data_IF_026801827142
#
_entry.id   IF_026801827142
#
_cell.length_a   1.000
_cell.length_b   1.000
_cell.length_c   1.000
_cell.angle_alpha   90.00
_cell.angle_beta   90.00
_cell.angle_gamma   90.00
#
_symmetry.space_group_name_H-M   'P 1'
#
loop_
_entity.id
_entity.type
_entity.pdbx_description
1 polymer ?
#
# COMPACT_ATOMS: atom_id res chain seq x y z
N UNK A 1 -55.19 -34.18 60.15
CA UNK A 1 -55.09 -35.45 59.94
C UNK A 1 -54.05 -35.57 58.85
N UNK A 2 -53.16 -36.59 58.98
CA UNK A 2 -51.85 -37.30 58.37
C UNK A 2 -51.74 -36.48 56.99
N UNK A 3 -50.31 -36.55 57.21
CA UNK A 3 -49.36 -37.11 57.61
C UNK A 3 -47.65 -36.58 56.64
N UNK A 4 -46.28 -36.11 56.99
CA UNK A 4 -45.06 -35.72 56.86
C UNK A 4 -44.91 -37.22 56.55
N UNK A 5 -44.23 -37.79 55.25
CA UNK A 5 -43.06 -38.79 54.99
C UNK A 5 -41.47 -37.87 54.73
N UNK A 6 -40.80 -37.94 55.75
CA UNK A 6 -38.93 -39.16 55.94
C UNK A 6 -38.31 -38.66 54.63
N UNK A 7 -37.25 -37.85 55.16
CA UNK A 7 -35.91 -38.27 55.01
C UNK A 7 -35.89 -39.49 54.15
N UNK A 8 -34.71 -39.37 53.25
CA UNK A 8 -34.01 -41.15 53.38
C UNK A 8 -32.57 -40.32 53.03
N UNK A 9 -31.16 -41.15 53.75
CA UNK A 9 -29.98 -41.24 53.04
C UNK A 9 -29.61 -42.02 51.94
N UNK A 10 -28.50 -42.20 52.08
CA UNK A 10 -28.20 -43.43 50.96
C UNK A 10 -27.51 -43.29 49.13
N UNK A 11 -27.00 -43.14 48.72
CA UNK A 11 -25.26 -43.92 48.84
C UNK A 11 -24.73 -43.53 47.82
N UNK A 12 -23.01 -43.52 48.00
CA UNK A 12 -22.00 -43.71 47.48
C UNK A 12 -22.23 -44.23 46.35
N UNK A 13 -21.76 -43.53 45.06
CA UNK A 13 -21.05 -45.09 44.05
C UNK A 13 -19.60 -43.95 43.55
N UNK A 14 -18.91 -44.50 43.89
CA UNK A 14 -17.26 -44.27 43.66
C UNK A 14 -16.68 -45.20 42.72
N UNK A 15 -16.31 -45.09 41.49
CA UNK A 15 -15.28 -45.40 40.55
C UNK A 15 -15.54 -44.52 39.38
N UNK A 16 -14.24 -43.66 39.51
CA UNK A 16 -13.10 -44.21 38.69
C UNK A 16 -12.66 -44.32 37.57
N UNK A 17 -11.45 -43.30 36.99
CA UNK A 17 -10.98 -43.21 35.81
C UNK A 17 -11.44 -42.70 34.76
N UNK A 18 -11.12 -41.19 34.36
CA UNK A 18 -10.14 -41.08 33.16
C UNK A 18 -8.90 -39.85 33.15
N UNK A 19 -8.20 -40.69 32.97
CA UNK A 19 -7.05 -39.12 32.37
C UNK A 19 -7.32 -37.98 31.63
N UNK A 20 -6.77 -37.34 32.07
CA UNK A 20 -6.38 -35.80 30.97
C UNK A 20 -5.59 -34.77 32.01
N UNK A 21 -4.35 -35.06 32.38
CA UNK A 21 -4.13 -33.62 32.81
C UNK A 21 -4.20 -32.27 31.56
N UNK A 22 -4.50 -31.39 32.14
CA UNK A 22 -4.70 -30.13 32.05
C UNK A 22 -3.61 -29.02 32.14
N UNK A 23 -2.46 -29.04 31.39
CA UNK A 23 -1.29 -28.38 31.74
C UNK A 23 -1.86 -27.12 31.42
N UNK A 24 -2.22 -26.40 32.42
CA UNK A 24 -1.73 -24.61 31.95
C UNK A 24 -0.79 -24.18 31.45
N UNK A 25 -0.48 -24.02 29.98
CA UNK A 25 -0.06 -23.08 29.43
C UNK A 25 0.15 -22.26 29.42
N UNK A 26 0.13 -21.18 30.44
CA UNK A 26 0.21 -19.72 30.02
C UNK A 26 0.86 -19.38 29.02
N UNK A 27 0.24 -19.10 27.68
CA UNK A 27 0.89 -18.17 26.85
C UNK A 27 0.75 -17.09 26.90
N UNK A 28 1.82 -16.08 27.23
CA UNK A 28 2.55 -15.08 27.07
C UNK A 28 2.84 -14.44 26.00
N UNK A 29 1.27 -13.61 25.93
CA UNK A 29 1.18 -12.71 24.57
C UNK A 29 2.16 -11.49 24.85
N UNK A 30 3.47 -12.00 24.32
CA UNK A 30 5.00 -10.59 23.94
C UNK A 30 5.29 -11.33 22.10
N UNK A 31 4.02 -10.98 21.21
CA UNK A 31 4.35 -11.33 19.63
C UNK A 31 4.08 -9.93 18.57
N UNK A 32 3.66 -8.74 19.56
CA UNK A 32 3.52 -7.08 19.01
C UNK A 32 4.16 -6.43 18.68
N UNK A 33 5.38 -6.32 19.70
CA UNK A 33 6.32 -5.53 20.02
C UNK A 33 7.67 -5.21 18.91
N UNK A 34 8.12 -6.43 18.59
CA UNK A 34 9.20 -6.64 17.46
C UNK A 34 9.29 -6.83 16.04
N UNK A 35 8.02 -6.46 15.77
CA UNK A 35 7.68 -6.16 14.43
C UNK A 35 7.70 -4.81 13.40
N UNK A 36 7.79 -3.94 14.44
CA UNK A 36 7.23 -2.50 14.60
C UNK A 36 8.85 -2.03 14.62
N UNK A 37 9.73 -2.44 15.17
CA UNK A 37 11.32 -1.78 15.29
C UNK A 37 11.72 -2.47 14.00
N UNK A 38 11.64 -3.47 13.11
CA UNK A 38 12.33 -3.64 12.02
C UNK A 38 12.41 -2.31 11.19
N UNK A 39 11.03 -2.17 10.93
CA UNK A 39 10.11 -1.18 9.67
C UNK A 39 11.36 -0.11 9.63
N UNK A 40 11.95 0.42 10.70
CA UNK A 40 12.19 1.89 10.46
C UNK A 40 13.47 1.80 9.76
N UNK A 41 14.30 0.59 9.84
CA UNK A 41 15.65 0.51 9.31
C UNK A 41 16.28 1.09 7.87
N UNK A 42 14.83 0.39 6.92
CA UNK A 42 15.30 0.22 5.61
C UNK A 42 14.90 1.57 4.71
N UNK A 43 14.57 2.22 4.88
CA UNK A 43 13.97 3.17 4.27
C UNK A 43 14.82 4.63 4.37
N UNK A 44 16.08 4.78 4.80
CA UNK A 44 16.81 6.06 4.61
C UNK A 44 17.79 6.16 3.24
N UNK A 45 16.94 7.05 2.49
CA UNK A 45 17.50 8.06 1.17
C UNK A 45 19.20 7.67 1.44
N UNK A 46 19.91 6.59 1.14
CA UNK A 46 21.24 6.64 1.01
C UNK A 46 21.94 8.16 0.74
N UNK A 47 21.65 8.96 1.95
CA UNK A 47 22.58 10.28 1.68
C UNK A 47 23.76 9.91 1.79
N UNK A 48 24.90 9.97 1.14
CA UNK A 48 26.44 10.13 1.70
C UNK A 48 26.76 11.16 2.54
N UNK A 49 27.13 10.73 3.99
CA UNK A 49 27.45 11.36 4.89
C UNK A 49 28.24 12.81 4.66
N UNK A 50 27.77 13.63 5.76
CA UNK A 50 27.93 15.12 5.31
C UNK A 50 29.73 15.01 4.86
N UNK A 51 30.47 14.24 5.62
CA UNK A 51 31.50 14.36 5.79
C UNK A 51 32.83 13.53 4.04
N UNK A 52 31.70 12.62 3.46
CA UNK A 52 32.09 12.14 2.21
C UNK A 52 32.09 13.02 1.08
N UNK A 53 30.68 13.90 1.11
CA UNK A 53 30.44 15.07 0.00
C UNK A 53 31.84 15.75 -0.16
N UNK A 54 32.09 16.40 0.88
CA UNK A 54 33.15 17.49 1.11
C UNK A 54 34.19 17.30 0.85
N UNK A 55 34.72 15.66 1.42
CA UNK A 55 35.88 15.40 0.64
C UNK A 55 36.18 14.70 -0.85
N UNK A 56 34.28 14.20 -1.42
CA UNK A 56 34.51 14.36 -2.59
C UNK A 56 34.68 15.99 -3.73
N UNK A 57 34.16 16.57 -3.19
CA UNK A 57 34.50 18.09 -3.70
C UNK A 57 35.70 18.48 -3.61
N UNK A 58 36.35 18.22 -2.22
CA UNK A 58 37.83 18.90 -1.89
C UNK A 58 38.55 17.90 -3.53
N UNK A 59 38.57 17.13 -3.39
CA UNK A 59 39.19 16.13 -4.10
C UNK A 59 39.07 16.31 -5.94
N UNK A 60 38.00 16.37 -5.85
CA UNK A 60 37.71 16.71 -7.45
C UNK A 60 38.24 18.55 -7.79
N UNK A 61 37.98 19.34 -6.79
CA UNK A 61 38.68 20.78 -7.04
C UNK A 61 40.30 20.58 -6.87
N UNK A 62 40.58 19.92 -6.11
CA UNK A 62 41.85 19.96 -7.00
C UNK A 62 42.74 18.99 -7.81
N UNK A 63 42.03 18.11 -8.49
CA UNK A 63 42.42 17.67 -9.65
C UNK A 63 42.22 18.37 -10.74
N UNK A 64 41.16 19.40 -10.59
CA UNK A 64 40.73 20.19 -11.33
C UNK A 64 42.22 21.32 -12.08
N UNK A 65 42.13 21.87 -10.08
CA UNK A 65 43.49 22.97 -9.92
C UNK A 65 44.64 22.37 -10.58
N UNK A 66 45.16 20.97 -10.54
CA UNK A 66 46.27 20.59 -11.10
C UNK A 66 46.08 20.44 -13.05
N UNK A 67 44.84 19.96 -13.05
CA UNK A 67 44.79 19.86 -14.75
C UNK A 67 44.58 21.22 -15.40
N UNK A 68 44.29 22.58 -14.90
CA UNK A 68 43.87 23.82 -15.41
C UNK A 68 46.01 24.41 -15.43
N UNK A 69 46.37 24.24 -14.11
CA UNK A 69 47.63 24.65 -14.05
C UNK A 69 48.32 23.98 -15.23
N UNK A 70 48.02 22.84 -15.72
CA UNK A 70 49.21 22.08 -16.16
C UNK A 70 48.69 22.41 -18.08
N UNK A 71 47.73 22.77 -18.17
CA UNK A 71 47.23 23.27 -19.60
C UNK A 71 48.12 24.81 -19.71
N UNK A 72 47.87 25.44 -18.73
CA UNK A 72 48.66 27.05 -18.65
C UNK A 72 49.75 27.20 -18.52
N UNK A 73 50.63 26.10 -17.84
CA UNK A 73 52.14 25.79 -17.88
C UNK A 73 52.60 25.71 -19.01
N UNK A 74 52.28 25.05 -20.21
CA UNK A 74 52.32 25.22 -21.04
C UNK A 74 52.45 26.32 -22.29
N UNK A 75 50.89 27.35 -22.02
CA UNK A 75 50.92 28.66 -22.28
C UNK A 75 51.36 29.47 -22.57
N UNK A 76 52.66 29.89 -21.80
CA UNK A 76 53.68 30.90 -21.12
C UNK A 76 53.00 31.92 -20.36
N UNK A 77 52.06 32.13 -19.61
CA UNK A 77 51.15 33.04 -19.26
C UNK A 77 52.57 33.14 -17.80
N UNK A 78 52.00 34.22 -17.08
CA UNK A 78 53.48 34.97 -15.79
C UNK A 78 52.93 33.99 -14.61
N UNK A 79 51.52 33.61 -14.86
CA UNK A 79 51.24 33.34 -13.29
C UNK A 79 50.01 32.16 -13.20
N UNK A 80 50.12 30.99 -13.75
CA UNK A 80 48.83 30.33 -14.11
C UNK A 80 48.54 29.92 -12.83
N UNK A 81 48.84 29.91 -11.80
CA UNK A 81 48.35 29.58 -10.17
C UNK A 81 47.25 30.37 -9.74
N UNK A 82 47.28 31.46 -10.39
CA UNK A 82 45.90 32.37 -10.32
C UNK A 82 44.69 31.70 -11.15
N UNK A 83 44.56 31.81 -12.47
CA UNK A 83 43.83 31.47 -13.08
C UNK A 83 43.36 29.58 -12.38
N UNK A 84 44.14 29.00 -12.50
CA UNK A 84 43.67 27.49 -11.84
C UNK A 84 43.13 27.62 -10.54
N UNK A 85 44.04 28.71 -9.24
CA UNK A 85 43.11 28.95 -8.05
C UNK A 85 41.95 29.64 -8.26
N UNK A 86 41.33 30.49 -9.19
CA UNK A 86 40.45 30.88 -9.45
C UNK A 86 39.31 29.64 -9.68
N UNK A 87 39.34 29.30 -10.80
CA UNK A 87 39.09 27.69 -11.34
C UNK A 87 38.53 26.59 -10.18
N UNK A 88 39.43 26.63 -9.52
CA UNK A 88 38.93 25.43 -8.54
C UNK A 88 38.16 26.16 -7.26
N UNK A 89 38.04 27.55 -6.44
CA UNK A 89 37.41 28.13 -5.98
C UNK A 89 36.21 27.66 -6.60
N UNK A 90 35.64 28.71 -7.71
CA UNK A 90 34.18 28.34 -8.19
C UNK A 90 33.52 27.13 -8.01
N UNK A 91 34.65 25.86 -8.68
CA UNK A 91 33.77 24.79 -8.32
C UNK A 91 33.44 24.52 -6.48
N UNK A 92 34.36 24.55 -5.96
CA UNK A 92 34.05 24.86 -4.63
C UNK A 92 32.79 25.81 -4.15
N UNK A 93 32.72 26.71 -4.75
CA UNK A 93 31.92 27.45 -4.63
C UNK A 93 29.56 26.83 -4.93
N UNK A 94 30.32 26.20 -6.65
CA UNK A 94 29.15 25.79 -7.28
C UNK A 94 28.52 24.77 -6.20
N UNK A 95 29.74 23.49 -5.63
CA UNK A 95 29.08 22.31 -4.75
C UNK A 95 28.74 22.61 -3.75
N UNK A 96 28.60 23.86 -3.01
CA UNK A 96 27.83 24.05 -1.72
C UNK A 96 26.58 24.58 -2.19
N UNK A 97 26.69 25.45 -3.21
CA UNK A 97 25.34 26.00 -3.73
C UNK A 97 24.31 24.51 -4.35
N UNK A 98 24.75 23.95 -4.99
CA UNK A 98 24.06 22.76 -5.40
C UNK A 98 23.69 21.65 -3.74
N UNK A 99 24.39 21.74 -3.38
CA UNK A 99 24.45 20.99 -2.14
C UNK A 99 22.95 21.68 -1.28
N UNK A 100 23.02 22.85 -1.10
CA UNK A 100 22.44 23.75 -0.60
C UNK A 100 20.76 23.42 -1.17
N UNK A 101 20.94 23.77 -2.60
CA UNK A 101 19.71 24.17 -3.53
C UNK A 101 18.91 22.33 -3.52
N UNK A 102 19.74 21.30 -3.47
CA UNK A 102 19.38 19.69 -3.39
C UNK A 102 19.24 19.63 -1.95
N UNK A 103 19.56 20.19 -0.82
CA UNK A 103 19.07 19.88 0.57
C UNK A 103 17.93 20.59 1.02
N UNK A 104 17.80 21.92 -0.01
CA UNK A 104 16.17 22.69 0.28
C UNK A 104 15.10 21.67 -0.69
N UNK A 105 15.37 21.02 -1.77
CA UNK A 105 14.34 20.37 -2.51
C UNK A 105 14.20 19.26 -2.10
N UNK A 106 15.56 18.46 -1.10
CA UNK A 106 15.00 17.37 -0.58
C UNK A 106 13.88 17.64 0.47
N UNK A 107 14.67 18.64 1.61
CA UNK A 107 13.92 19.12 2.42
C UNK A 107 12.14 19.68 2.32
N UNK A 108 12.25 19.95 1.21
CA UNK A 108 10.60 19.95 0.56
C UNK A 108 10.20 19.52 0.17
N UNK A 109 10.65 18.01 -0.47
CA UNK A 109 10.23 16.73 -0.60
C UNK A 109 9.60 16.04 0.87
N UNK A 110 10.74 15.75 1.77
CA UNK A 110 10.67 15.44 2.83
C UNK A 110 9.45 15.99 3.98
N UNK A 111 9.14 17.41 4.00
CA UNK A 111 8.21 18.37 4.65
C UNK A 111 6.67 17.82 3.72
N UNK A 112 6.88 17.70 2.88
CA UNK A 112 5.62 16.96 1.61
C UNK A 112 5.15 15.92 2.06
N UNK A 113 6.08 15.06 2.44
CA UNK A 113 5.60 13.76 2.97
C UNK A 113 5.22 13.59 4.03
N UNK A 114 5.97 14.75 4.85
CA UNK A 114 6.05 14.49 6.63
C UNK A 114 4.90 15.20 6.60
N UNK A 115 4.20 15.94 5.98
CA UNK A 115 2.80 16.99 5.87
C UNK A 115 1.45 16.25 5.11
N UNK A 116 2.11 15.05 4.37
CA UNK A 116 1.14 14.26 3.92
C UNK A 116 1.06 13.28 5.43
N UNK A 117 2.18 12.85 6.42
CA UNK A 117 1.78 12.08 7.30
C UNK A 117 1.26 13.27 8.20
N UNK A 118 1.83 13.89 8.31
CA UNK A 118 0.97 15.13 9.37
C UNK A 118 -0.52 15.17 9.01
N UNK A 119 -0.69 15.25 7.75
CA UNK A 119 -2.20 15.49 7.43
C UNK A 119 -2.98 14.38 7.74
N UNK A 120 -2.65 13.26 7.68
CA UNK A 120 -3.11 11.90 7.63
C UNK A 120 -3.04 11.78 9.41
N UNK A 121 -2.29 11.82 9.96
CA UNK A 121 -2.17 11.63 11.63
C UNK A 121 -2.72 12.90 12.27
N UNK A 122 -3.04 13.96 11.38
CA UNK A 122 -3.97 14.85 12.16
C UNK A 122 -5.58 14.50 11.71
N UNK A 123 -5.19 13.69 10.13
CA UNK A 123 -6.88 13.58 9.92
C UNK A 123 -7.55 12.08 11.30
N UNK A 124 -6.29 11.17 11.72
CA UNK A 124 -6.47 10.00 12.48
C UNK A 124 -6.28 11.11 13.90
N UNK A 125 -5.74 12.20 14.38
CA UNK A 125 -5.57 12.63 15.54
C UNK A 125 -6.94 13.98 15.63
N UNK A 126 -7.43 14.45 14.67
CA UNK A 126 -8.72 15.23 14.18
C UNK A 126 -9.73 13.96 14.24
N UNK A 127 -9.87 13.21 13.02
CA UNK A 127 -11.05 11.60 13.58
C UNK A 127 -11.04 11.56 15.10
N UNK A 128 -9.68 11.71 15.63
CA UNK A 128 -9.85 11.06 17.76
C UNK A 128 -10.45 12.50 18.17
N UNK A 129 -10.37 13.50 17.66
CA UNK A 129 -10.77 14.74 18.52
C UNK A 129 -12.28 15.59 17.97
N UNK A 130 -12.78 14.88 16.61
CA UNK A 130 -13.47 15.10 15.51
C UNK A 130 -14.78 14.11 15.76
N UNK A 131 -14.54 13.17 16.84
CA UNK A 131 -15.17 11.96 17.47
C UNK A 131 -15.33 12.50 18.88
N UNK A 132 -15.04 13.68 19.60
CA UNK A 132 -15.85 14.62 20.62
C UNK A 132 -17.06 15.14 19.83
N UNK A 133 -17.40 15.37 18.85
CA UNK A 133 -18.61 15.40 17.98
C UNK A 133 -19.76 15.01 18.18
N UNK A 134 -20.17 13.56 17.72
CA UNK A 134 -20.80 12.11 18.19
C UNK A 134 -20.34 12.02 19.62
N UNK A 135 -21.08 11.49 20.65
CA UNK A 135 -21.34 11.61 21.90
C UNK A 135 -20.68 10.14 21.51
N UNK A 136 -19.47 9.72 21.92
CA UNK A 136 -18.73 8.41 22.65
C UNK A 136 -18.13 8.40 23.69
N UNK A 137 -18.83 7.77 24.55
CA UNK A 137 -18.73 7.24 25.63
C UNK A 137 -18.10 8.10 27.14
N UNK A 138 -19.55 8.40 27.50
CA UNK A 138 -20.07 8.82 28.83
C UNK A 138 -21.50 8.83 28.88
N UNK A 139 -22.18 7.42 29.74
CA UNK A 139 -23.42 7.75 30.70
C UNK A 139 -23.77 6.50 29.68
N UNK A 140 -24.60 5.88 30.55
CA UNK A 140 -25.76 4.91 29.92
C UNK A 140 -27.47 5.13 30.12
N UNK A 141 -27.57 6.88 29.36
CA UNK A 141 -28.27 7.34 29.60
C UNK A 141 -28.74 7.65 28.01
N UNK A 142 -30.12 6.96 27.50
CA UNK A 142 -30.35 7.67 25.92
C UNK A 142 -29.85 8.18 25.07
N UNK A 143 -29.01 7.58 24.25
CA UNK A 143 -28.28 7.41 22.91
C UNK A 143 -29.28 7.31 22.14
N UNK A 144 -30.60 7.86 22.61
CA UNK A 144 -31.84 7.98 21.43
C UNK A 144 -31.50 8.88 20.04
N UNK A 145 -31.56 8.46 19.03
CA UNK A 145 -31.15 9.44 17.75
C UNK A 145 -32.51 10.13 17.45
N UNK A 146 -32.90 10.93 17.90
CA UNK A 146 -33.92 12.45 17.75
C UNK A 146 -34.13 12.39 16.41
N UNK A 147 -35.27 12.73 15.87
CA UNK A 147 -35.79 13.14 14.45
C UNK A 147 -34.85 14.25 13.77
N UNK A 148 -34.51 15.09 14.57
CA UNK A 148 -33.26 16.52 14.28
C UNK A 148 -32.26 15.86 14.52
N UNK A 149 -31.68 15.24 15.36
CA UNK A 149 -30.83 14.73 15.80
C UNK A 149 -29.64 13.78 14.20
N UNK A 150 -30.66 12.69 13.80
CA UNK A 150 -30.92 12.34 12.71
C UNK A 150 -30.29 12.95 11.46
N UNK A 151 -31.66 14.29 11.35
CA UNK A 151 -31.36 14.84 10.15
C UNK A 151 -30.37 15.68 9.91
N UNK A 152 -29.76 16.39 11.53
CA UNK A 152 -28.18 17.07 11.61
C UNK A 152 -27.40 16.05 10.81
N UNK A 153 -27.14 15.23 10.87
CA UNK A 153 -26.05 14.16 11.03
C UNK A 153 -26.03 13.95 9.12
N UNK A 154 -27.13 13.78 8.77
CA UNK A 154 -27.68 13.11 7.52
C UNK A 154 -27.09 14.55 6.49
N UNK A 155 -27.72 15.71 6.92
CA UNK A 155 -26.96 16.95 6.76
C UNK A 155 -25.78 17.10 6.38
N UNK A 156 -25.14 16.74 7.33
CA UNK A 156 -23.36 17.09 7.78
C UNK A 156 -22.83 15.99 6.85
N UNK A 157 -23.19 14.98 6.62
CA UNK A 157 -22.53 13.81 6.25
C UNK A 157 -22.49 14.54 4.26
N UNK A 158 -23.92 15.11 3.90
CA UNK A 158 -24.15 15.82 3.28
C UNK A 158 -23.42 16.78 2.34
N UNK A 159 -22.88 17.86 3.37
CA UNK A 159 -22.01 18.80 2.92
C UNK A 159 -20.48 18.46 2.45
N UNK A 160 -19.95 17.47 3.95
CA UNK A 160 -18.76 16.30 3.54
C UNK A 160 -18.59 16.25 2.35
N UNK A 161 -19.67 15.31 1.48
CA UNK A 161 -19.87 14.48 0.95
C UNK A 161 -19.61 15.62 -0.37
N UNK A 162 -20.35 16.77 -0.43
CA UNK A 162 -20.42 17.57 -1.59
C UNK A 162 -18.91 18.30 -1.68
N UNK A 163 -18.44 18.89 -0.36
CA UNK A 163 -16.67 19.27 -0.38
C UNK A 163 -15.37 18.03 -0.71
N UNK A 164 -16.08 16.54 -0.57
CA UNK A 164 -15.54 15.60 -1.57
C UNK A 164 -15.39 15.72 -2.73
N UNK A 165 -16.50 15.62 -3.41
CA UNK A 165 -16.95 16.24 -4.76
C UNK A 165 -16.23 17.32 -5.40
N UNK A 166 -15.93 18.44 -4.95
CA UNK A 166 -15.09 19.45 -5.71
C UNK A 166 -13.93 18.78 -4.88
N UNK A 167 -12.91 18.38 -4.32
CA UNK A 167 -11.95 17.31 -4.36
C UNK A 167 -11.52 16.64 -5.16
N UNK A 168 -12.48 15.94 -5.53
CA UNK A 168 -12.60 15.31 -6.99
C UNK A 168 -11.32 14.16 -7.16
N UNK A 169 -10.28 14.30 -7.45
CA UNK A 169 -8.78 13.25 -7.39
C UNK A 169 -8.50 12.79 -6.07
N UNK A 170 -8.75 13.67 -4.88
CA UNK A 170 -8.32 13.35 -3.43
C UNK A 170 -8.69 11.90 -3.04
N UNK A 171 -8.10 10.60 -3.22
CA UNK A 171 -8.81 9.78 -2.34
C UNK A 171 -9.27 9.53 -1.32
N UNK A 172 -8.00 10.20 -0.23
CA UNK A 172 -8.63 10.61 1.40
C UNK A 172 -10.06 11.69 1.64
N UNK A 173 -10.48 12.30 0.63
CA UNK A 173 -11.32 12.82 1.44
C UNK A 173 -12.65 12.20 0.60
N UNK A 174 -12.98 10.79 0.01
CA UNK A 174 -13.97 10.34 -0.19
C UNK A 174 -13.66 9.17 0.63
N UNK A 175 -12.82 8.71 1.27
CA UNK A 175 -12.35 7.86 2.26
C UNK A 175 -12.66 8.62 3.49
N UNK A 176 -12.28 9.15 4.10
CA UNK A 176 -13.24 10.32 5.05
C UNK A 176 -14.78 10.19 4.96
N UNK A 177 -15.66 10.31 3.75
CA UNK A 177 -16.92 10.54 4.03
C UNK A 177 -17.65 8.80 3.68
N UNK A 178 -16.75 7.78 3.50
CA UNK A 178 -17.01 6.29 3.64
C UNK A 178 -16.70 6.26 5.08
N UNK A 179 -16.10 6.65 6.01
CA UNK A 179 -16.19 6.26 7.07
C UNK A 179 -17.28 6.71 8.04
N UNK A 180 -17.45 8.56 7.56
CA UNK A 180 -18.63 9.10 8.18
C UNK A 180 -19.95 8.18 7.56
N UNK A 181 -20.18 7.72 6.73
CA UNK A 181 -21.28 6.94 6.27
C UNK A 181 -21.44 5.77 7.00
N UNK A 182 -20.37 5.11 6.90
CA UNK A 182 -20.34 3.56 7.88
C UNK A 182 -20.83 3.71 8.92
N UNK A 183 -20.32 4.36 9.92
CA UNK A 183 -20.69 4.82 11.70
C UNK A 183 -21.91 5.12 11.22
N UNK A 184 -22.67 6.25 10.86
CA UNK A 184 -24.16 6.08 10.53
C UNK A 184 -24.66 5.13 10.36
N UNK A 185 -24.54 4.26 9.06
CA UNK A 185 -25.51 3.50 8.99
C UNK A 185 -25.40 2.37 10.31
N UNK A 186 -24.13 2.04 10.77
CA UNK A 186 -23.87 1.07 11.77
C UNK A 186 -25.06 1.60 13.09
N UNK A 187 -24.92 2.82 13.21
CA UNK A 187 -25.26 3.54 14.37
C UNK A 187 -27.27 3.71 13.73
N UNK A 188 -27.83 3.94 12.88
CA UNK A 188 -29.14 3.62 11.91
C UNK A 188 -29.25 2.42 12.31
N UNK A 189 -28.47 1.76 11.84
CA UNK A 189 -28.93 -0.33 12.10
C UNK A 189 -29.51 -0.42 13.39
N UNK A 190 -28.55 0.05 14.52
CA UNK A 190 -29.01 -0.41 15.97
C UNK A 190 -30.24 0.33 16.71
N UNK A 191 -30.39 1.43 15.66
CA UNK A 191 -31.24 2.44 16.10
C UNK A 191 -32.97 1.80 15.40
N UNK A 192 -32.89 0.95 14.50
CA UNK A 192 -34.06 0.57 14.11
C UNK A 192 -34.71 -0.95 14.53
N UNK A 193 -33.25 -1.28 15.17
CA UNK A 193 -33.31 -2.36 15.97
C UNK A 193 -34.76 -1.92 17.27
N UNK A 194 -33.95 -0.90 17.36
CA UNK A 194 -34.54 -0.33 19.21
C UNK A 194 -36.03 0.15 18.86
N UNK A 195 -36.54 0.80 17.49
CA UNK A 195 -38.06 1.58 17.24
C UNK A 195 -38.89 0.41 17.06
N UNK A 196 -40.10 0.79 18.04
CA UNK A 196 -41.45 -0.46 17.85
C UNK A 196 -42.03 0.67 16.79
N UNK A 197 -42.61 -0.89 15.66
CA UNK A 197 -43.36 -0.58 14.47
C UNK A 197 -44.56 0.57 14.62
N UNK A 198 -44.63 1.52 13.47
CA UNK A 198 -45.45 2.75 14.08
C UNK A 198 -44.90 4.35 14.74
N UNK A 199 -43.61 4.04 15.00
CA UNK A 199 -43.06 5.15 15.24
C UNK A 199 -43.07 5.92 14.20
N UNK A 200 -43.02 7.69 14.30
CA UNK A 200 -42.50 8.38 13.44
C UNK A 200 -41.15 8.49 13.13
N UNK A 201 -40.00 8.36 14.09
CA UNK A 201 -38.62 7.86 14.04
C UNK A 201 -38.56 7.09 12.91
N UNK A 202 -38.92 6.42 12.53
CA UNK A 202 -38.89 4.93 12.12
C UNK A 202 -38.64 5.10 9.94
N UNK A 203 -39.18 6.06 9.65
CA UNK A 203 -39.87 6.74 8.58
C UNK A 203 -38.77 7.97 8.19
N UNK A 204 -38.15 8.37 9.04
CA UNK A 204 -36.81 9.41 9.01
C UNK A 204 -35.31 8.51 9.23
N UNK A 205 -35.79 7.79 10.14
CA UNK A 205 -34.14 6.62 9.90
C UNK A 205 -34.39 5.71 8.57
N UNK A 206 -34.71 5.28 7.61
CA UNK A 206 -34.92 4.49 6.59
C UNK A 206 -34.69 5.50 5.70
N UNK A 207 -35.09 6.81 5.65
CA UNK A 207 -35.01 7.66 4.42
C UNK A 207 -33.57 7.93 5.12
N UNK A 208 -32.95 8.22 5.67
CA UNK A 208 -31.13 8.74 6.40
C UNK A 208 -30.64 7.28 5.67
N UNK A 209 -31.05 6.37 6.03
CA UNK A 209 -30.42 4.88 5.82
C UNK A 209 -30.25 4.70 4.10
N UNK A 210 -31.03 5.00 3.69
CA UNK A 210 -31.29 5.23 1.95
C UNK A 210 -30.40 6.62 1.38
N UNK A 211 -30.09 7.29 1.80
CA UNK A 211 -29.53 8.85 1.53
C UNK A 211 -27.82 8.57 2.00
N UNK A 212 -27.85 7.87 2.67
CA UNK A 212 -26.30 7.42 3.13
C UNK A 212 -26.06 6.39 2.31
N UNK A 213 -26.68 5.21 2.51
CA UNK A 213 -26.66 4.65 1.88
C UNK A 213 -25.81 4.49 0.31
N UNK A 214 -26.82 5.35 -0.37
CA UNK A 214 -26.34 5.98 -1.52
C UNK A 214 -24.82 6.73 -1.89
N UNK A 215 -24.62 7.33 -0.60
CA UNK A 215 -23.47 8.50 -0.65
C UNK A 215 -22.58 7.20 -0.21
N UNK A 216 -22.34 6.41 0.54
CA UNK A 216 -21.58 5.58 0.64
C UNK A 216 -21.12 4.57 -0.12
N UNK A 217 -22.15 4.22 -1.43
CA UNK A 217 -21.81 3.66 -2.38
C UNK A 217 -21.32 4.53 -3.48
N UNK A 218 -21.00 5.37 -3.64
CA UNK A 218 -20.32 6.54 -4.66
C UNK A 218 -19.29 7.21 -4.13
N UNK A 219 -18.94 6.89 -3.06
CA UNK A 219 -17.29 7.60 -2.19
C UNK A 219 -16.87 6.51 -2.17
N UNK A 220 -17.41 5.13 -1.90
CA UNK A 220 -16.54 3.90 -2.16
C UNK A 220 -15.72 3.62 -3.02
N UNK A 221 -16.81 3.57 -4.39
CA UNK A 221 -16.47 3.11 -5.50
C UNK A 221 -15.21 4.19 -6.01
N UNK A 222 -15.86 5.72 -5.99
CA UNK A 222 -14.93 6.47 -6.38
C UNK A 222 -13.36 6.97 -5.71
N UNK A 223 -13.52 6.83 -4.31
CA UNK A 223 -11.79 6.12 -3.28
C UNK A 223 -10.88 5.03 -4.24
N UNK A 224 -11.84 3.89 -4.51
CA UNK A 224 -11.60 2.43 -4.65
C UNK A 224 -10.56 3.02 -6.25
N UNK A 225 -11.48 3.32 -7.09
CA UNK A 225 -11.05 3.94 -8.65
C UNK A 225 -9.53 4.66 -8.29
N UNK A 226 -9.86 6.31 -7.77
CA UNK A 226 -8.87 6.94 -7.57
C UNK A 226 -7.31 6.43 -6.79
N UNK A 227 -7.86 5.56 -5.50
CA UNK A 227 -6.43 4.91 -5.15
C UNK A 227 -5.98 3.96 -5.87
N UNK A 228 -7.00 3.36 -6.51
CA UNK A 228 -6.46 1.92 -7.18
C UNK A 228 -5.28 2.29 -8.36
N UNK A 229 -5.93 3.90 -8.90
CA UNK A 229 -4.96 4.12 -10.10
C UNK A 229 -4.11 5.11 -9.71
N UNK A 230 -4.03 5.67 -8.44
CA UNK A 230 -2.85 6.18 -8.41
C UNK A 230 -1.70 5.25 -7.76
N UNK A 231 -1.82 4.01 -7.07
CA UNK A 231 -0.93 2.89 -6.55
C UNK A 231 -0.39 2.39 -8.23
N UNK A 232 -1.41 1.97 -8.72
CA UNK A 232 -0.93 1.57 -10.15
C UNK A 232 -0.02 2.47 -11.09
N UNK A 233 -0.17 3.92 -11.22
CA UNK A 233 0.97 4.56 -11.65
C UNK A 233 2.02 4.73 -10.59
N UNK A 234 1.99 4.49 -9.22
CA UNK A 234 3.33 4.53 -8.83
C UNK A 234 3.86 3.32 -9.60
N UNK A 235 3.69 2.29 -9.41
CA UNK A 235 3.85 0.76 -9.42
C UNK A 235 4.56 1.20 -11.50
N UNK A 236 4.20 1.43 -12.08
CA UNK A 236 4.90 1.98 -13.17
C UNK A 236 5.86 2.65 -13.20
N UNK A 237 5.85 3.46 -11.94
CA UNK A 237 7.44 4.50 -12.19
C UNK A 237 8.35 3.48 -10.99
N UNK A 238 8.07 2.90 -10.01
CA UNK A 238 9.00 2.36 -9.52
C UNK A 238 10.47 1.31 -10.73
N UNK A 239 11.34 1.41 -10.27
CA UNK A 239 12.65 0.71 -10.50
C UNK A 239 12.53 -1.04 -10.80
N UNK A 240 12.75 -1.02 -9.16
CA UNK A 240 12.44 -1.92 -8.43
C UNK A 240 11.53 -3.61 -8.96
N UNK A 241 11.28 -4.67 -9.35
CA UNK A 241 10.15 -5.27 -9.76
C UNK A 241 9.38 -5.61 -8.30
N UNK A 242 10.36 -5.91 -6.71
CA UNK A 242 9.51 -5.96 -5.64
C UNK A 242 8.29 -4.83 -5.44
N UNK A 243 8.96 -3.70 -5.33
CA UNK A 243 8.37 -2.51 -5.49
C UNK A 243 7.12 -2.24 -6.40
N UNK A 244 7.05 -2.77 -7.88
CA UNK A 244 6.35 -2.51 -8.73
C UNK A 244 5.21 -3.51 -7.90
N UNK A 245 5.21 -5.25 -7.94
CA UNK A 245 4.60 -5.56 -7.55
C UNK A 245 3.29 -5.42 -6.35
N UNK A 246 4.39 -5.21 -4.98
CA UNK A 246 3.88 -4.44 -3.72
C UNK A 246 2.96 -3.60 -4.90
N UNK A 247 3.16 -2.36 -4.84
CA UNK A 247 2.17 -1.35 -5.03
C UNK A 247 1.08 -2.03 -5.95
N UNK A 248 1.42 -2.19 -7.02
CA UNK A 248 -0.20 -3.75 -7.83
C UNK A 248 -0.82 -4.26 -6.64
N UNK A 249 -0.52 -4.91 -5.86
CA UNK A 249 -1.07 -5.95 -4.66
C UNK A 249 -2.15 -5.00 -3.74
N UNK A 250 -1.09 -3.82 -3.43
CA UNK A 250 -1.51 -2.94 -2.91
C UNK A 250 -3.22 -2.17 -3.27
N UNK A 251 -2.84 -1.82 -4.77
CA UNK A 251 -4.00 -1.34 -5.52
C UNK A 251 -5.11 -2.46 -5.68
N UNK A 252 -4.50 -3.98 -5.54
CA UNK A 252 -5.67 -4.90 -5.94
C UNK A 252 -6.56 -4.95 -4.64
N UNK A 253 -5.67 -4.95 -3.19
CA UNK A 253 -6.16 -4.95 -2.01
C UNK A 253 -7.43 -3.79 -1.63
N UNK A 254 -7.05 -2.41 -2.28
CA UNK A 254 -8.25 -1.23 -2.22
C UNK A 254 -9.45 -1.98 -3.38
N UNK A 255 -9.43 -2.60 -3.93
CA UNK A 255 -10.30 -2.59 -4.63
C UNK A 255 -11.28 -4.07 -4.13
N UNK A 256 -10.53 -5.19 -3.38
CA UNK A 256 -10.98 -5.72 -2.67
C UNK A 256 -12.18 -5.82 -1.12
N UNK A 257 -11.32 -4.50 -0.71
CA UNK A 257 -11.76 -4.19 0.01
C UNK A 257 -13.39 -3.33 0.05
N UNK A 258 -13.10 -2.73 -0.90
CA UNK A 258 -14.68 -2.06 -1.62
C UNK A 258 -15.44 -3.55 -2.15
N UNK A 259 -15.04 -4.40 -2.55
CA UNK A 259 -15.71 -5.53 -3.22
C UNK A 259 -16.85 -5.99 -1.89
N UNK A 260 -16.28 -6.10 -0.74
CA UNK A 260 -16.51 -6.70 0.74
C UNK A 260 -17.68 -5.94 0.60
N UNK A 261 -18.10 -4.56 0.34
CA UNK A 261 -19.17 -4.25 0.44
C UNK A 261 -20.06 -3.95 -0.15
N UNK A 262 -19.80 -3.96 -1.80
CA UNK A 262 -20.74 -4.00 -2.84
C UNK A 262 -19.58 -5.07 -3.83
N UNK A 263 -19.92 -6.60 -3.26
CA UNK A 263 -19.44 -7.54 -4.06
C UNK A 263 -20.09 -7.28 -5.47
N UNK A 264 -21.03 -7.03 -6.20
CA UNK A 264 -21.89 -7.16 -7.25
C UNK A 264 -21.80 -5.84 -8.18
N UNK A 265 -20.75 -5.51 -7.60
CA UNK A 265 -20.05 -4.15 -8.93
C UNK A 265 -19.35 -4.20 -9.55
N UNK A 266 -19.78 -3.83 -11.33
CA UNK A 266 -19.24 -4.70 -11.72
C UNK A 266 -18.31 -3.94 -12.25
N UNK A 267 -17.94 -2.91 -11.86
CA UNK A 267 -16.78 -1.89 -12.13
C UNK A 267 -15.66 -2.59 -11.38
N UNK A 268 -15.98 -3.08 -9.92
CA UNK A 268 -15.16 -3.64 -9.08
C UNK A 268 -14.46 -4.51 -9.78
N UNK A 269 -15.30 -5.68 -10.34
CA UNK A 269 -14.65 -7.10 -10.50
C UNK A 269 -13.90 -7.03 -11.73
N UNK A 270 -14.20 -5.73 -12.68
CA UNK A 270 -13.70 -5.72 -13.86
C UNK A 270 -12.25 -5.15 -13.56
N UNK A 271 -12.30 -4.21 -13.27
CA UNK A 271 -11.18 -3.15 -12.06
C UNK A 271 -10.10 -4.59 -11.80
N UNK A 272 -10.58 -5.78 -11.07
CA UNK A 272 -9.89 -6.37 -9.80
C UNK A 272 -9.40 -7.77 -10.79
N UNK A 273 -9.91 -7.73 -12.16
CA UNK A 273 -9.33 -8.51 -12.93
C UNK A 273 -8.45 -7.95 -13.65
N UNK A 274 -8.57 -6.67 -14.21
CA UNK A 274 -7.30 -6.19 -14.84
C UNK A 274 -6.09 -5.94 -14.25
N UNK A 275 -6.21 -5.38 -12.76
CA UNK A 275 -5.18 -5.75 -11.92
C UNK A 275 -4.67 -7.14 -11.74
N UNK A 276 -5.21 -7.84 -11.95
CA UNK A 276 -4.27 -9.30 -11.54
C UNK A 276 -3.66 -9.57 -12.87
N UNK A 277 -3.95 -9.01 -14.02
CA UNK A 277 -3.62 -9.22 -15.51
C UNK A 277 -2.41 -8.00 -15.36
N UNK A 278 -2.45 -7.11 -14.72
CA UNK A 278 -1.15 -6.26 -14.87
C UNK A 278 -0.27 -6.95 -14.22
N UNK A 279 -0.50 -7.51 -12.46
CA UNK A 279 0.32 -8.00 -11.80
C UNK A 279 1.64 -9.47 -12.99
N UNK A 280 0.06 -10.08 -13.14
CA UNK A 280 0.86 -10.88 -13.85
C UNK A 280 2.06 -11.10 -15.15
N UNK A 281 1.37 -9.70 -15.86
CA UNK A 281 2.69 -9.15 -16.93
C UNK A 281 3.70 -8.86 -16.14
N UNK A 282 3.47 -7.99 -15.15
CA UNK A 282 5.17 -7.79 -14.86
C UNK A 282 5.75 -8.69 -14.28
N UNK A 283 5.20 -9.76 -13.78
CA UNK A 283 5.95 -10.93 -13.07
C UNK A 283 6.67 -11.55 -14.66
N UNK A 284 5.50 -11.86 -15.78
CA UNK A 284 5.87 -12.33 -17.12
C UNK A 284 7.18 -12.13 -17.44
N UNK A 285 7.10 -10.41 -17.96
CA UNK A 285 8.19 -9.40 -18.23
C UNK A 285 9.55 -9.82 -17.32
N UNK A 286 9.56 -9.92 -16.27
CA UNK A 286 10.77 -9.91 -15.36
C UNK A 286 11.13 -11.43 -15.53
N UNK A 287 10.76 -12.49 -15.76
CA UNK A 287 10.89 -13.76 -15.82
C UNK A 287 11.78 -13.84 -17.28
N UNK A 288 10.95 -13.12 -18.21
CA UNK A 288 11.52 -13.43 -19.65
C UNK A 288 13.11 -12.30 -19.68
N UNK A 289 12.83 -11.17 -19.33
CA UNK A 289 14.35 -10.67 -18.88
C UNK A 289 15.10 -11.31 -17.99
N UNK A 290 15.04 -11.94 -16.96
CA UNK A 290 16.01 -12.66 -16.76
C UNK A 290 16.60 -13.87 -17.21
N UNK A 291 15.84 -14.88 -18.29
CA UNK A 291 15.82 -15.78 -18.84
C UNK A 291 17.03 -15.26 -20.12
N UNK A 292 16.44 -14.13 -20.64
CA UNK A 292 17.19 -13.47 -22.00
C UNK A 292 18.62 -13.49 -21.30
N UNK A 293 18.90 -12.41 -20.25
CA UNK A 293 19.84 -12.03 -19.28
C UNK A 293 20.80 -13.69 -19.14
N UNK A 294 20.09 -14.73 -18.81
CA UNK A 294 20.67 -16.29 -18.25
C UNK A 294 20.95 -16.65 -20.22
N UNK A 295 20.40 -16.51 -21.30
CA UNK A 295 20.59 -17.27 -22.10
C UNK A 295 22.21 -16.26 -23.10
N UNK A 296 21.96 -15.06 -22.32
CA UNK A 296 23.04 -13.97 -23.07
C UNK A 296 24.47 -14.64 -22.29
N UNK A 297 24.61 -14.82 -21.18
CA UNK A 297 25.74 -15.40 -20.60
C UNK A 297 25.86 -17.13 -20.66
N UNK A 298 25.49 -18.04 -21.80
CA UNK A 298 25.83 -19.04 -22.17
C UNK A 298 25.03 -19.91 -21.10
N UNK A 299 23.97 -19.57 -19.54
CA UNK A 299 23.23 -20.41 -19.41
C UNK A 299 21.78 -20.86 -19.10
N UNK A 300 22.15 -21.86 -20.62
CA UNK A 300 20.84 -21.83 -21.25
C UNK A 300 19.97 -22.98 -20.10
N UNK A 301 20.46 -23.98 -19.04
CA UNK A 301 19.73 -24.58 -17.77
C UNK A 301 18.82 -23.36 -17.51
N UNK A 302 19.73 -22.74 -16.84
CA UNK A 302 18.96 -21.12 -16.46
C UNK A 302 18.09 -20.87 -17.08
N UNK A 303 18.04 -20.45 -18.40
CA UNK A 303 17.63 -19.77 -19.20
C UNK A 303 15.98 -20.15 -18.93
N UNK A 304 16.28 -21.27 -19.13
CA UNK A 304 14.98 -22.68 -19.56
C UNK A 304 14.28 -22.65 -18.30
N UNK A 305 14.47 -22.86 -17.00
CA UNK A 305 13.76 -22.65 -16.01
C UNK A 305 13.23 -21.25 -16.07
N UNK A 306 13.77 -19.91 -16.00
CA UNK A 306 13.51 -19.02 -15.86
C UNK A 306 11.89 -18.41 -16.95
N UNK A 307 12.54 -18.94 -18.38
CA UNK A 307 11.15 -19.14 -19.07
C UNK A 307 10.05 -20.11 -19.10
N UNK A 308 10.03 -21.21 -17.96
CA UNK A 308 9.54 -21.96 -17.76
C UNK A 308 8.19 -21.27 -16.33
N UNK A 309 9.04 -20.52 -15.58
CA UNK A 309 8.50 -19.28 -14.25
C UNK A 309 7.57 -18.49 -15.51
N UNK A 310 7.56 -18.11 -16.13
CA UNK A 310 7.17 -16.87 -16.73
C UNK A 310 5.75 -17.76 -17.24
N UNK A 311 5.83 -18.85 -18.17
CA UNK A 311 4.67 -19.69 -18.59
C UNK A 311 3.59 -20.10 -17.46
N UNK A 312 4.32 -20.12 -16.02
CA UNK A 312 3.77 -20.75 -14.83
C UNK A 312 2.30 -19.48 -14.55
N UNK A 313 3.43 -18.04 -14.63
CA UNK A 313 2.47 -16.90 -14.84
C UNK A 313 1.54 -16.61 -15.73
N UNK A 314 1.83 -16.96 -16.49
CA UNK A 314 0.80 -17.01 -18.16
C UNK A 314 -0.76 -18.18 -17.59
N UNK A 315 -0.22 -19.26 -17.43
CA UNK A 315 -1.31 -20.07 -17.12
C UNK A 315 -1.96 -20.28 -16.19
N UNK A 316 -1.68 -19.43 -14.65
CA UNK A 316 -2.63 -19.25 -13.86
C UNK A 316 -3.94 -17.76 -13.77
N UNK A 317 -2.83 -16.47 -14.82
CA UNK A 317 -3.75 -15.44 -14.26
C UNK A 317 -4.85 -15.22 -15.85
N UNK A 318 -4.70 -16.64 -16.95
CA UNK A 318 -5.57 -16.62 -17.67
C UNK A 318 -7.04 -16.60 -17.80
N UNK A 319 -7.24 -14.69 -17.91
CA UNK A 319 -8.45 -14.75 -17.98
C UNK A 319 -9.09 -15.10 -19.28
N UNK A 320 -10.54 -15.34 -19.91
CA UNK A 320 -10.70 -15.81 -20.87
C UNK A 320 -10.64 -14.67 -21.95
N UNK A 321 -10.73 -13.39 -21.32
CA UNK A 321 -10.85 -12.33 -22.80
C UNK A 321 -9.50 -12.54 -23.61
N UNK A 322 -8.26 -12.39 -23.07
CA UNK A 322 -6.80 -12.48 -23.34
C UNK A 322 -5.87 -13.71 -23.52
N UNK A 323 -6.95 -14.47 -23.43
CA UNK A 323 -6.72 -15.90 -24.02
C UNK A 323 -5.78 -16.19 -25.01
N UNK A 324 -6.24 -15.41 -26.41
CA UNK A 324 -5.37 -15.57 -27.94
C UNK A 324 -4.14 -15.10 -27.60
N UNK A 325 -4.24 -13.13 -26.73
CA UNK A 325 -2.73 -13.11 -26.46
C UNK A 325 -2.10 -13.76 -25.62
N UNK A 326 -2.31 -14.06 -24.87
CA UNK A 326 -1.19 -15.26 -23.47
C UNK A 326 -1.37 -16.24 -24.28
N UNK A 327 -1.72 -17.07 -25.41
CA UNK A 327 -1.53 -18.31 -26.08
C UNK A 327 -0.52 -17.89 -26.80
N UNK A 328 -0.23 -16.50 -27.43
CA UNK A 328 0.66 -16.07 -28.79
C UNK A 328 2.02 -15.97 -27.89
N UNK A 329 1.76 -15.28 -27.08
CA UNK A 329 3.19 -14.94 -26.10
C UNK A 329 3.65 -16.39 -25.39
N UNK A 330 2.54 -17.54 -24.93
CA UNK A 330 3.17 -18.36 -24.47
C UNK A 330 4.07 -19.92 -25.77
N UNK A 331 3.49 -19.57 -26.79
CA UNK A 331 3.98 -20.53 -28.06
C UNK A 331 5.41 -19.80 -28.40
N UNK A 332 5.56 -18.06 -28.14
CA UNK A 332 6.70 -17.86 -28.47
C UNK A 332 7.48 -18.15 -27.34
N UNK A 333 7.55 -18.19 -26.39
CA UNK A 333 8.85 -18.56 -25.10
C UNK A 333 8.77 -19.95 -25.09
N UNK A 334 7.85 -20.81 -25.89
CA UNK A 334 8.01 -22.52 -25.88
C UNK A 334 9.10 -22.50 -27.62
N UNK A 335 9.01 -21.34 -28.17
CA UNK A 335 9.74 -21.80 -29.42
C UNK A 335 11.06 -21.17 -28.89
N UNK A 336 10.99 -20.37 -28.07
CA UNK A 336 12.70 -19.76 -27.70
C UNK A 336 13.61 -20.66 -26.76
N UNK A 337 12.51 -21.85 -25.47
CA UNK A 337 13.00 -22.97 -24.36
C UNK A 337 13.28 -24.30 -25.83
N UNK A 338 12.75 -24.36 -26.66
CA UNK A 338 13.28 -25.37 -27.85
C UNK A 338 14.68 -24.99 -28.66
N UNK A 339 14.80 -23.54 -29.32
CA UNK A 339 16.27 -23.45 -29.40
C UNK A 339 17.33 -23.31 -28.45
N UNK A 340 17.04 -22.82 -27.39
CA UNK A 340 18.29 -22.84 -26.17
C UNK A 340 18.32 -24.48 -26.15
N UNK A 341 17.43 -25.33 -26.04
CA UNK A 341 17.95 -26.96 -25.71
C UNK A 341 18.18 -27.13 -27.03
N UNK A 342 18.23 -26.95 -28.03
CA UNK A 342 19.18 -27.45 -29.47
C UNK A 342 20.46 -26.87 -29.28
N UNK A 343 20.59 -25.33 -29.15
CA UNK A 343 22.26 -24.53 -28.97
C UNK A 343 22.93 -25.07 -27.48
N UNK A 344 22.10 -25.78 -26.16
CA UNK A 344 23.11 -26.53 -25.44
C UNK A 344 23.95 -27.82 -25.46
N UNK A 345 23.00 -28.41 -26.72
CA UNK A 345 23.76 -29.90 -26.76
C UNK A 345 24.54 -29.40 -28.12
N UNK A 346 24.75 -28.69 -28.70
CA UNK A 346 25.78 -28.25 -29.60
C UNK A 346 27.08 -28.06 -28.31
N UNK A 347 27.09 -26.90 -27.68
CA UNK A 347 27.60 -26.62 -26.72
C UNK A 347 28.87 -27.69 -25.99
N UNK A 348 28.12 -28.78 -26.10
CA UNK A 348 28.19 -30.50 -25.29
C UNK A 348 28.94 -30.94 -26.19
N UNK A 349 28.79 -30.68 -27.32
CA UNK A 349 29.61 -31.58 -28.37
C UNK A 349 31.02 -31.02 -28.89
N UNK A 350 31.19 -29.69 -29.02
CA UNK A 350 32.36 -29.28 -29.08
C UNK A 350 33.72 -29.30 -28.07
N UNK A 351 33.15 -29.33 -26.71
CA UNK A 351 34.39 -28.95 -25.83
C UNK A 351 34.42 -31.10 -25.66
#
# INVERSE_FOLDING_TARGET
MTGKPKERKGSDYRTDRFLAGRQTSSVSVKSGASNARLRHKLNRPFWLPASNYYVLSAAISIAVFFLVWGVLLDGAEEAPWIASGIAASIILASAVVLREIFLRKARRRFLLTQSKLDANLKGVRAAGHQQRLLPQKTSHVSNKLTVEKNAAIVKQIQQKSESARLSGKLAEAHLEVVELCGNYLSLNQRQMEMVGVGSPRLAALRRGRETVGQLHRYHLLTWAQNESRHLTQESKIRVKISDKIEAAQRALHTLQTAAEFYPNERQLIESETVLREFIASINVSHWIEQAERAAFKGNYKRAINHYRDALFFLARDNSALEAEKTSAVAVQINAEIEKLRAGSTKTINND
#
